data_IF_884491135211
#
_entry.id   IF_884491135211
#
_cell.length_a   1.000
_cell.length_b   1.000
_cell.length_c   1.000
_cell.angle_alpha   90.00
_cell.angle_beta   90.00
_cell.angle_gamma   90.00
#
_symmetry.space_group_name_H-M   'P 1'
#
loop_
_entity.id
_entity.type
_entity.pdbx_description
1 polymer ?
#
# COMPACT_ATOMS: atom_id res chain seq x y z
N UNK A 1 -9.98 17.15 -28.14
CA UNK A 1 -10.87 16.68 -27.21
C UNK A 1 -9.10 15.89 -26.30
N UNK A 2 -9.15 16.40 -25.44
CA UNK A 2 -7.93 16.44 -24.71
C UNK A 2 -7.50 14.78 -24.65
N UNK A 3 -6.40 14.18 -24.36
CA UNK A 3 -5.40 12.91 -23.80
C UNK A 3 -6.01 13.11 -22.71
N UNK A 4 -7.74 12.64 -21.93
CA UNK A 4 -7.13 12.49 -20.07
C UNK A 4 -7.24 10.75 -20.09
N UNK A 5 -7.11 9.86 -21.49
CA UNK A 5 -6.89 8.27 -21.50
C UNK A 5 -5.92 7.74 -21.04
N UNK A 6 -4.65 8.82 -21.62
CA UNK A 6 -3.40 8.17 -21.31
C UNK A 6 -3.04 8.73 -20.16
N UNK A 7 -3.02 9.77 -19.75
CA UNK A 7 -2.96 9.87 -17.97
C UNK A 7 -3.21 9.23 -16.88
N UNK A 8 -4.33 8.46 -17.26
CA UNK A 8 -4.55 7.91 -16.68
C UNK A 8 -4.06 5.96 -16.65
N UNK A 9 -4.13 5.75 -17.89
CA UNK A 9 -2.95 4.60 -17.92
C UNK A 9 -2.15 4.55 -17.67
N UNK A 10 -1.38 5.62 -17.57
CA UNK A 10 0.30 6.20 -17.37
C UNK A 10 0.32 6.02 -16.02
N UNK A 11 -0.34 6.72 -14.83
CA UNK A 11 -0.68 7.12 -13.52
C UNK A 11 -1.39 5.96 -13.01
N UNK A 12 -2.47 4.75 -13.72
CA UNK A 12 -2.16 3.76 -13.10
C UNK A 12 -1.41 2.29 -13.38
N UNK A 13 -0.43 2.63 -14.35
CA UNK A 13 0.93 2.01 -14.28
C UNK A 13 1.97 2.17 -13.18
N UNK A 14 2.06 3.26 -13.17
CA UNK A 14 3.27 4.04 -12.05
C UNK A 14 2.68 3.49 -10.62
N UNK A 15 1.37 3.71 -10.44
CA UNK A 15 0.90 3.82 -9.26
C UNK A 15 0.30 2.07 -8.61
N UNK A 16 0.64 1.32 -9.59
CA UNK A 16 0.41 -0.05 -9.81
C UNK A 16 2.30 -0.85 -9.39
N UNK A 17 3.04 -0.17 -10.10
CA UNK A 17 4.32 -0.41 -9.76
C UNK A 17 4.70 0.45 -8.91
N UNK A 18 4.64 1.12 -7.61
CA UNK A 18 4.30 1.54 -6.65
C UNK A 18 4.18 1.16 -5.63
N UNK A 19 3.08 0.33 -5.84
CA UNK A 19 2.32 -0.21 -4.84
C UNK A 19 2.80 -2.20 -5.08
N UNK A 20 3.12 -2.90 -6.14
CA UNK A 20 3.80 -3.69 -6.27
C UNK A 20 5.46 -3.24 -5.58
N UNK A 21 6.05 -2.34 -5.54
CA UNK A 21 7.34 -1.93 -5.38
C UNK A 21 6.58 -1.77 -3.13
N UNK A 22 6.05 -1.44 -3.08
CA UNK A 22 5.98 -1.08 -1.61
C UNK A 22 5.14 -2.35 -0.99
N UNK A 23 5.19 -3.32 -1.84
CA UNK A 23 4.63 -4.88 -0.83
C UNK A 23 5.66 -5.78 -0.88
N UNK A 24 6.65 -5.52 -2.65
CA UNK A 24 8.22 -6.58 -2.66
C UNK A 24 9.06 -6.21 -1.17
N UNK A 25 8.54 -4.57 -0.67
CA UNK A 25 9.55 -4.01 0.11
C UNK A 25 8.93 -4.60 1.58
N UNK A 26 7.76 -4.31 1.86
CA UNK A 26 7.27 -5.18 2.76
C UNK A 26 7.36 -6.60 3.30
N UNK A 27 7.62 -7.44 2.04
CA UNK A 27 7.76 -8.84 2.04
C UNK A 27 9.18 -9.18 2.19
N UNK A 28 10.08 -8.10 1.86
CA UNK A 28 11.59 -8.35 1.47
C UNK A 28 12.88 -7.83 1.95
N UNK A 29 12.29 -6.67 2.44
CA UNK A 29 13.16 -5.50 3.72
C UNK A 29 12.82 -6.27 4.76
N UNK A 30 13.72 -5.78 5.66
CA UNK A 30 14.01 -6.29 7.18
C UNK A 30 13.20 -4.81 7.91
N UNK A 31 12.66 -5.26 9.03
CA UNK A 31 11.89 -3.94 9.97
C UNK A 31 12.90 -2.71 9.50
N UNK A 32 14.01 -2.56 10.24
CA UNK A 32 15.08 -1.45 10.51
C UNK A 32 15.06 -1.23 9.19
N UNK A 33 14.95 -1.02 7.82
CA UNK A 33 15.11 -0.78 6.27
C UNK A 33 13.45 -0.04 6.44
N UNK A 34 12.62 -1.02 6.43
CA UNK A 34 11.46 -0.21 6.35
C UNK A 34 11.22 0.73 7.40
N UNK A 35 12.07 0.74 8.39
CA UNK A 35 11.46 1.76 9.41
C UNK A 35 12.51 3.42 9.07
N UNK A 36 13.41 3.15 8.25
CA UNK A 36 14.10 3.74 7.91
C UNK A 36 13.68 4.62 6.48
N UNK A 37 13.28 3.60 6.03
CA UNK A 37 12.52 3.98 4.23
C UNK A 37 10.84 4.66 4.95
N UNK A 38 10.03 4.08 5.75
CA UNK A 38 8.93 4.74 6.02
C UNK A 38 8.99 5.45 7.20
N UNK A 39 9.95 5.34 7.87
CA UNK A 39 9.84 7.18 8.91
C UNK A 39 10.35 7.91 8.14
N UNK A 40 11.03 7.82 6.91
CA UNK A 40 11.41 9.39 6.40
C UNK A 40 9.84 9.77 5.33
N UNK A 41 8.49 9.15 5.25
CA UNK A 41 7.57 9.12 5.07
C UNK A 41 6.63 9.37 6.10
N UNK A 42 5.74 10.46 5.94
CA UNK A 42 4.52 10.77 7.22
C UNK A 42 3.97 9.93 7.52
N UNK A 43 4.22 9.44 8.62
CA UNK A 43 2.76 8.02 8.76
C UNK A 43 1.24 8.39 8.35
N UNK A 44 1.23 9.48 8.67
CA UNK A 44 0.13 10.07 8.71
C UNK A 44 -0.17 10.43 6.79
N UNK A 45 0.99 10.68 6.01
CA UNK A 45 0.62 10.52 4.82
C UNK A 45 0.26 8.89 4.00
N UNK A 46 1.22 8.29 4.60
CA UNK A 46 0.60 7.06 4.07
C UNK A 46 -0.97 6.25 4.37
N UNK A 47 -1.24 7.09 5.83
CA UNK A 47 -2.65 6.58 6.26
C UNK A 47 -3.81 6.81 5.16
N UNK A 48 -3.65 8.42 4.85
CA UNK A 48 -4.27 9.48 4.12
C UNK A 48 -4.26 8.57 2.94
N UNK A 49 -3.07 7.84 2.15
CA UNK A 49 -3.38 7.10 0.47
C UNK A 49 -3.58 6.17 0.98
N UNK A 50 -4.08 5.50 2.06
CA UNK A 50 -4.48 4.04 2.28
C UNK A 50 -5.61 4.40 2.20
N UNK A 51 -6.17 5.45 3.24
CA UNK A 51 -7.86 5.80 2.82
C UNK A 51 -8.09 6.34 1.53
N UNK A 52 -7.80 6.68 0.34
CA UNK A 52 -7.44 7.02 -0.89
C UNK A 52 -7.64 5.57 -1.99
N UNK A 53 -7.11 4.47 -1.23
CA UNK A 53 -7.48 3.24 -1.61
C UNK A 53 -8.52 2.80 -1.56
N UNK A 54 -9.72 2.79 -2.48
CA UNK A 54 -11.16 2.12 -2.34
C UNK A 54 -10.64 1.27 -3.14
N UNK A 55 -12.26 0.03 -2.82
CA UNK A 55 -11.66 -1.17 -3.84
C UNK A 55 -12.14 -0.60 -5.27
N UNK A 56 -12.95 0.34 -4.92
CA UNK A 56 -13.61 0.91 -6.49
C UNK A 56 -11.96 1.48 -7.52
N UNK A 57 -11.35 2.59 -6.63
CA UNK A 57 -10.02 3.13 -7.16
C UNK A 57 -9.17 1.50 -7.47
N UNK A 58 -9.03 0.97 -6.47
CA UNK A 58 -7.37 -0.30 -6.82
C UNK A 58 -8.41 -1.28 -8.34
N UNK A 59 -9.80 -1.63 -8.32
CA UNK A 59 -10.55 -2.27 -9.78
C UNK A 59 -10.37 -1.75 -10.56
N UNK A 60 -10.63 -0.08 -10.76
CA UNK A 60 -10.34 1.04 -11.88
C UNK A 60 -8.80 1.02 -12.28
N UNK A 61 -7.91 0.63 -11.32
CA UNK A 61 -6.54 0.80 -12.08
C UNK A 61 -6.11 -0.59 -12.17
N UNK A 62 -6.97 -1.73 -12.37
CA UNK A 62 -6.75 -3.49 -12.77
C UNK A 62 -6.12 -4.04 -11.35
N UNK A 63 -6.26 -3.26 -10.04
CA UNK A 63 -5.85 -3.97 -9.01
C UNK A 63 -6.87 -5.18 -8.45
N UNK A 64 -7.06 -5.99 -8.42
CA UNK A 64 -7.76 -7.12 -7.49
C UNK A 64 -7.05 -6.88 -5.83
N UNK A 65 -8.01 -6.27 -5.40
CA UNK A 65 -8.53 -6.82 -4.13
C UNK A 65 -7.83 -8.12 -3.47
N UNK A 66 -8.42 -10.08 -4.23
CA UNK A 66 -7.84 -11.08 -4.06
C UNK A 66 -6.04 -11.01 -3.91
N UNK A 67 -5.89 -10.09 -4.94
CA UNK A 67 -4.20 -10.15 -5.29
C UNK A 67 -3.05 -9.61 -4.49
N UNK A 68 -4.10 -8.41 -3.48
CA UNK A 68 -3.48 -7.76 -2.77
C UNK A 68 -3.43 -8.58 -1.47
N UNK A 69 -4.51 -9.30 -1.18
CA UNK A 69 -5.04 -10.09 0.09
C UNK A 69 -4.25 -11.60 -0.32
N UNK A 70 -3.64 -12.13 -1.23
CA UNK A 70 -2.89 -13.39 -1.51
C UNK A 70 -1.83 -12.91 -1.26
N UNK A 71 -1.10 -11.97 -1.25
CA UNK A 71 0.06 -11.60 -1.65
C UNK A 71 0.74 -10.69 -0.34
N UNK A 72 -0.16 -10.69 0.76
CA UNK A 72 -0.10 -10.01 2.19
C UNK A 72 -0.61 -10.80 3.19
N UNK A 73 0.08 -11.14 4.05
CA UNK A 73 -0.11 -12.06 5.42
C UNK A 73 0.15 -11.49 6.88
N UNK A 74 -0.75 -12.21 7.57
CA UNK A 74 -0.29 -12.03 9.09
C UNK A 74 0.82 -11.42 9.63
N UNK A 75 1.71 -12.03 9.18
CA UNK A 75 2.86 -11.60 9.37
C UNK A 75 3.41 -10.41 8.84
N UNK A 76 2.91 -9.87 7.57
CA UNK A 76 3.66 -8.61 7.02
C UNK A 76 2.71 -7.93 7.86
N UNK A 77 1.64 -7.95 8.43
CA UNK A 77 0.85 -6.98 8.83
C UNK A 77 1.61 -6.71 10.25
N UNK A 78 2.27 -7.70 11.15
CA UNK A 78 3.12 -7.63 12.69
C UNK A 78 4.31 -6.98 12.52
N UNK A 79 5.20 -7.08 11.03
CA UNK A 79 5.98 -6.74 10.35
C UNK A 79 5.93 -5.09 10.58
N UNK A 80 4.83 -4.61 9.72
CA UNK A 80 4.50 -3.34 10.05
C UNK A 80 4.27 -2.50 11.15
N UNK A 81 3.09 -3.07 11.98
CA UNK A 81 3.23 -2.76 13.31
C UNK A 81 4.77 -2.59 14.12
N UNK A 82 5.63 -3.71 14.05
CA UNK A 82 7.28 -3.89 14.40
C UNK A 82 7.87 -2.15 14.03
N UNK A 83 7.61 -2.53 12.59
CA UNK A 83 8.42 -1.20 12.01
C UNK A 83 7.45 0.29 12.24
N UNK A 84 6.55 0.99 12.52
CA UNK A 84 5.99 1.97 12.38
C UNK A 84 5.30 1.93 13.69
N UNK A 85 5.21 1.07 14.66
CA UNK A 85 4.33 1.33 16.24
C UNK A 85 3.37 1.08 16.42
N UNK A 86 2.99 2.51 16.75
CA UNK A 86 1.29 2.56 17.06
C UNK A 86 0.34 2.96 15.29
N UNK A 87 0.96 4.15 15.00
CA UNK A 87 0.73 4.10 13.98
C UNK A 87 0.26 2.86 12.76
N UNK A 88 1.80 2.09 12.89
CA UNK A 88 1.64 0.87 12.08
C UNK A 88 0.34 -0.43 12.84
N UNK A 89 0.16 -0.37 14.25
CA UNK A 89 -1.24 -0.96 14.14
C UNK A 89 -2.37 -0.20 13.70
N UNK A 90 -2.85 1.35 13.07
CA UNK A 90 -3.80 1.11 12.77
C UNK A 90 -3.75 1.50 11.63
N UNK A 91 -2.57 1.63 10.42
CA UNK A 91 -1.97 0.95 8.97
C UNK A 91 -2.62 -0.50 8.86
N UNK A 92 -1.96 -0.95 10.21
CA UNK A 92 -2.29 -2.71 9.66
C UNK A 92 -3.95 -3.21 9.87
N UNK A 93 -4.64 -1.92 10.16
CA UNK A 93 -6.14 -2.30 11.13
C UNK A 93 -6.81 -1.84 9.77
N UNK A 94 -6.52 -0.94 9.16
CA UNK A 94 -7.29 -0.48 8.29
C UNK A 94 -6.90 -0.89 6.76
N UNK A 95 -5.83 -2.03 6.35
CA UNK A 95 -5.52 -2.70 5.56
C UNK A 95 -6.38 -4.16 5.45
N UNK A 96 -6.42 -4.55 6.57
CA UNK A 96 -7.39 -5.65 7.45
C UNK A 96 -8.56 -5.39 6.72
N UNK A 97 -9.35 -4.20 7.04
CA UNK A 97 -10.38 -3.72 7.02
C UNK A 97 -11.05 -3.56 5.18
N UNK A 98 -9.87 -3.39 4.33
CA UNK A 98 -9.73 -2.66 3.28
C UNK A 98 -9.69 -4.11 2.42
N UNK A 99 -8.97 -5.59 3.28
CA UNK A 99 -8.75 -6.83 2.45
C UNK A 99 -10.16 -7.44 2.87
N UNK A 100 -11.06 -7.18 4.01
CA UNK A 100 -12.03 -8.21 4.48
C UNK A 100 -12.63 -8.48 3.43
#
# INVERSE_FOLDING_TARGET
MADYNMFERLGGNIQKKKLEKALEMLRNENPQELRKKLGQMDTQEILEKINEFDPKKLNQMGISLDEIRSRVTEKDFEKLIQVLGPDGAIIAQRLRSLLK
#
